data_IF_900198956772
#
_entry.id   IF_900198956772
#
_cell.length_a   1.000
_cell.length_b   1.000
_cell.length_c   1.000
_cell.angle_alpha   90.00
_cell.angle_beta   90.00
_cell.angle_gamma   90.00
#
_symmetry.space_group_name_H-M   'P 1'
#
loop_
_entity.id
_entity.type
_entity.pdbx_description
1 polymer ?
#
# COMPACT_ATOMS: atom_id res chain seq x y z
N UNK A 1 -17.22 0.93 -3.75
CA UNK A 1 -15.82 -0.05 -3.22
C UNK A 1 -16.17 0.47 -1.78
N UNK A 2 -15.75 -0.03 -0.76
CA UNK A 2 -16.06 0.68 0.35
C UNK A 2 -14.33 1.09 1.24
N UNK A 3 -14.34 2.39 2.31
CA UNK A 3 -13.04 2.36 2.96
C UNK A 3 -12.27 0.87 2.71
N UNK A 4 -12.37 0.44 3.45
CA UNK A 4 -12.24 -1.29 4.29
C UNK A 4 -11.55 -2.06 3.20
N UNK A 5 -12.62 -2.17 2.29
CA UNK A 5 -11.73 -2.70 0.34
C UNK A 5 -10.86 -1.93 0.24
N UNK A 6 -10.92 -0.56 0.22
CA UNK A 6 -9.47 0.22 -0.70
C UNK A 6 -8.03 0.42 0.39
N UNK A 7 -8.54 -0.08 1.51
CA UNK A 7 -7.54 -0.09 2.88
C UNK A 7 -6.89 -1.75 3.06
N UNK A 8 -7.84 -2.79 2.64
CA UNK A 8 -7.56 -4.02 2.61
C UNK A 8 -6.88 -4.56 1.12
N UNK A 9 -7.45 -3.63 -0.13
CA UNK A 9 -5.98 -3.58 -1.04
C UNK A 9 -4.95 -3.37 -1.31
N UNK A 10 -4.70 -2.11 -0.08
CA UNK A 10 -3.73 -1.99 -0.69
C UNK A 10 -2.32 -2.61 0.67
N UNK A 11 -2.91 -2.82 1.68
CA UNK A 11 -2.43 -3.50 3.11
C UNK A 11 -1.74 -5.21 2.63
N UNK A 12 -3.19 -5.58 2.07
CA UNK A 12 -2.74 -7.10 1.49
C UNK A 12 -2.21 -7.04 0.41
N UNK A 13 -1.98 -5.74 -0.68
CA UNK A 13 -1.02 -6.29 -1.76
C UNK A 13 0.51 -5.23 -1.31
N UNK A 14 0.15 -4.24 -2.25
CA UNK A 14 1.27 -3.17 -2.83
C UNK A 14 1.95 -2.92 -1.42
N UNK A 15 1.03 -2.82 -0.26
CA UNK A 15 1.72 -2.40 0.91
C UNK A 15 2.38 -2.98 1.62
N UNK A 16 1.71 -4.22 1.32
CA UNK A 16 2.48 -5.20 1.92
C UNK A 16 3.80 -5.79 1.22
N UNK A 17 3.84 -5.94 0.12
CA UNK A 17 5.35 -5.96 -0.54
C UNK A 17 6.25 -5.05 0.07
N UNK A 18 5.56 -3.82 -0.33
CA UNK A 18 6.79 -2.48 0.56
C UNK A 18 7.06 -2.87 1.55
N UNK A 19 6.53 -3.14 2.43
CA UNK A 19 7.14 -3.60 3.93
C UNK A 19 8.00 -4.37 3.62
N UNK A 20 8.62 -5.23 2.73
CA UNK A 20 9.77 -6.21 2.79
C UNK A 20 10.70 -5.64 1.58
N UNK A 21 9.88 -4.62 0.93
CA UNK A 21 10.90 -4.41 -0.28
C UNK A 21 10.47 -3.01 -0.72
N UNK A 22 11.30 -2.46 -1.50
CA UNK A 22 11.15 -0.99 -1.48
C UNK A 22 10.53 -1.16 -3.43
N UNK A 23 9.80 -0.34 -3.78
CA UNK A 23 9.26 -0.70 -5.05
C UNK A 23 10.03 -0.77 -6.63
N UNK A 24 11.27 0.00 -6.37
CA UNK A 24 12.12 -0.47 -7.47
C UNK A 24 12.72 -1.65 -7.55
N UNK A 25 13.13 -2.59 -6.57
CA UNK A 25 13.48 -3.74 -6.84
C UNK A 25 12.28 -4.19 -7.17
N UNK A 26 11.34 -4.51 -6.82
CA UNK A 26 9.82 -4.81 -6.93
C UNK A 26 9.77 -4.83 -8.57
N UNK A 27 9.85 -3.52 -9.08
CA UNK A 27 9.76 -3.69 -10.67
C UNK A 27 10.49 -4.30 -11.11
N UNK A 28 12.19 -4.93 -10.52
CA UNK A 28 13.24 -5.11 -11.05
C UNK A 28 12.76 -6.73 -11.21
N UNK A 29 12.02 -7.60 -10.27
CA UNK A 29 11.08 -8.51 -10.05
C UNK A 29 10.66 -8.61 -10.71
N UNK A 30 9.54 -7.85 -10.86
CA UNK A 30 8.33 -7.79 -12.22
C UNK A 30 9.02 -8.35 -13.53
N UNK A 31 10.20 -7.73 -13.98
CA UNK A 31 10.70 -8.18 -15.04
C UNK A 31 11.22 -9.82 -15.30
N UNK A 32 10.84 -10.25 -14.14
CA UNK A 32 11.40 -11.71 -14.56
C UNK A 32 12.27 -11.74 -15.08
N UNK A 33 13.21 -12.98 -15.22
CA UNK A 33 14.82 -13.32 -15.73
C UNK A 33 15.54 -11.83 -16.24
N UNK A 34 14.15 -11.14 -17.19
CA UNK A 34 14.91 -10.23 -17.51
C UNK A 34 15.17 -8.46 -16.87
N UNK A 35 14.73 -8.90 -15.46
CA UNK A 35 15.10 -7.95 -14.25
C UNK A 35 14.44 -6.49 -15.07
N UNK A 36 14.89 -5.19 -14.41
CA UNK A 36 14.48 -4.37 -14.49
C UNK A 36 14.52 -3.86 -15.81
N UNK A 37 15.83 -4.15 -16.75
CA UNK A 37 15.75 -3.90 -17.97
C UNK A 37 14.89 -4.23 -18.58
N UNK A 38 13.84 -5.67 -18.75
CA UNK A 38 12.80 -5.52 -19.78
C UNK A 38 11.21 -5.27 -19.04
N UNK A 39 11.35 -4.96 -17.59
CA UNK A 39 10.52 -4.04 -16.98
C UNK A 39 10.58 -2.50 -18.10
N UNK A 40 11.40 -1.90 -18.00
CA UNK A 40 11.56 -0.01 -18.35
C UNK A 40 11.29 -0.65 -20.09
N UNK A 41 11.89 -1.75 -20.60
CA UNK A 41 11.13 -1.91 -22.33
C UNK A 41 10.12 -2.43 -22.67
N UNK A 42 9.16 -2.94 -21.55
CA UNK A 42 7.88 -3.25 -21.80
C UNK A 42 6.65 -3.31 -21.16
N UNK A 43 7.21 -2.59 -19.76
CA UNK A 43 5.88 -2.56 -18.66
C UNK A 43 5.86 -1.24 -18.30
N UNK A 44 6.34 -0.76 -19.15
CA UNK A 44 6.91 0.87 -17.63
C UNK A 44 6.07 1.85 -18.72
N UNK A 45 6.01 1.73 -20.28
CA UNK A 45 4.97 2.68 -20.61
C UNK A 45 3.55 2.23 -20.68
N UNK A 46 2.98 0.95 -20.44
CA UNK A 46 2.01 1.04 -20.62
C UNK A 46 1.14 1.33 -19.07
N UNK A 47 2.16 1.43 -17.95
CA UNK A 47 2.22 1.64 -16.51
C UNK A 47 1.97 3.57 -16.43
N UNK A 48 3.26 4.32 -17.35
CA UNK A 48 3.03 5.37 -17.43
C UNK A 48 1.61 6.09 -18.12
N UNK A 49 1.23 5.15 -18.91
CA UNK A 49 -0.11 5.86 -19.69
C UNK A 49 -1.84 5.29 -19.11
N UNK A 50 -1.37 3.89 -17.75
CA UNK A 50 -2.28 3.79 -16.73
C UNK A 50 -2.34 5.41 -16.05
N UNK A 51 -1.31 5.76 -15.41
CA UNK A 51 -1.31 6.70 -14.05
C UNK A 51 -1.85 7.90 -14.66
N UNK A 52 -1.85 8.01 -16.42
CA UNK A 52 -2.91 9.35 -16.60
C UNK A 52 -4.04 9.76 -16.34
N UNK A 53 -4.48 7.87 -16.38
CA UNK A 53 -6.18 8.06 -15.88
C UNK A 53 -6.26 8.03 -14.50
N UNK A 54 -5.62 8.59 -13.70
CA UNK A 54 -5.97 8.59 -12.09
C UNK A 54 -6.57 9.84 -12.23
N UNK A 55 -7.79 9.79 -10.82
CA UNK A 55 -8.53 11.23 -10.58
C UNK A 55 -7.59 11.80 -9.89
N UNK A 56 -7.93 13.09 -10.02
CA UNK A 56 -7.53 14.20 -8.90
C UNK A 56 -8.70 14.72 -8.80
N UNK A 57 -9.28 14.36 -7.77
CA UNK A 57 -10.37 14.80 -7.30
C UNK A 57 -10.41 16.05 -6.02
N UNK A 58 -11.48 17.22 -6.21
CA UNK A 58 -11.49 18.34 -5.30
C UNK A 58 -11.64 17.27 -3.87
N UNK A 59 -10.72 18.61 -3.06
CA UNK A 59 -11.03 18.14 -1.57
C UNK A 59 -12.16 18.86 -1.10
N UNK A 60 -13.73 18.09 -1.13
CA UNK A 60 -14.54 18.95 -0.70
C UNK A 60 -15.23 18.65 0.28
N UNK A 61 -15.98 19.39 1.24
CA UNK A 61 -16.83 19.02 2.75
C UNK A 61 -17.54 16.95 2.78
N UNK A 62 -17.89 17.02 1.46
CA UNK A 62 -18.57 16.21 1.21
C UNK A 62 -18.03 14.82 0.84
N UNK A 63 -16.45 14.90 0.16
CA UNK A 63 -15.68 14.21 0.13
C UNK A 63 -15.38 13.48 1.92
N UNK A 64 -14.36 14.69 2.13
CA UNK A 64 -14.39 14.56 3.72
C UNK A 64 -15.10 13.69 4.65
N UNK A 65 -16.34 13.80 4.44
CA UNK A 65 -16.88 13.26 5.19
C UNK A 65 -17.62 11.70 4.72
N UNK A 66 -17.41 11.76 3.22
CA UNK A 66 -17.61 10.16 2.91
C UNK A 66 -16.16 9.36 3.60
N UNK A 67 -14.78 10.26 3.36
CA UNK A 67 -14.09 9.31 4.02
C UNK A 67 -13.98 9.05 5.39
N UNK A 68 -14.46 10.20 6.36
CA UNK A 68 -14.50 9.90 7.53
C UNK A 68 -15.57 8.50 8.08
N UNK A 69 -16.72 8.89 7.44
CA UNK A 69 -17.85 8.01 7.65
C UNK A 69 -17.21 6.38 7.69
N UNK A 70 -16.32 6.69 5.81
CA UNK A 70 -15.61 5.03 5.47
C UNK A 70 -14.48 4.41 6.79
N UNK A 71 -14.13 5.28 7.15
CA UNK A 71 -13.17 5.16 8.37
C UNK A 71 -13.98 4.72 9.50
N UNK A 72 -14.45 5.56 9.55
CA UNK A 72 -15.54 4.85 10.86
C UNK A 72 -16.06 3.43 11.33
N UNK A 73 -16.71 3.56 9.60
CA UNK A 73 -17.29 2.06 9.73
C UNK A 73 -16.31 0.78 10.18
N UNK A 74 -15.06 0.98 9.04
CA UNK A 74 -14.17 0.19 8.91
C UNK A 74 -13.52 0.18 10.19
N UNK A 75 -13.05 0.92 11.53
CA UNK A 75 -12.60 0.88 13.11
C UNK A 75 -13.58 0.31 13.72
N UNK A 76 -15.04 0.22 13.02
CA UNK A 76 -15.89 -0.49 14.01
C UNK A 76 -16.06 0.12 15.92
N UNK A 77 -15.85 -1.03 16.65
CA UNK A 77 -15.82 -0.59 17.88
C UNK A 77 -14.37 -0.64 18.66
N UNK A 78 -13.38 -0.64 17.60
CA UNK A 78 -11.85 -0.48 18.23
C UNK A 78 -11.73 1.16 18.27
N UNK A 79 -10.93 1.65 19.43
CA UNK A 79 -10.21 3.01 19.50
C UNK A 79 -9.25 3.11 19.29
N UNK A 80 -9.06 4.54 19.09
CA UNK A 80 -7.53 4.76 18.02
C UNK A 80 -6.55 4.15 18.93
N UNK A 81 -6.49 4.19 19.99
CA UNK A 81 -5.50 3.48 21.37
C UNK A 81 -5.90 2.01 21.13
N UNK A 82 -6.55 1.64 20.86
CA UNK A 82 -6.57 -0.16 20.41
C UNK A 82 -5.90 -0.39 19.06
N UNK A 83 -5.94 0.52 17.73
CA UNK A 83 -5.60 0.29 16.59
C UNK A 83 -4.13 0.77 16.89
N UNK A 84 -3.73 2.16 17.28
CA UNK A 84 -2.42 1.83 17.29
C UNK A 84 -1.31 0.69 17.97
N UNK A 85 -2.11 0.23 19.08
CA UNK A 85 -1.76 -0.90 19.91
C UNK A 85 -1.03 -2.26 18.59
N UNK A 86 -2.63 -1.82 17.74
CA UNK A 86 -2.41 -3.36 17.12
C UNK A 86 -1.31 -3.10 15.67
N UNK A 87 -1.39 -1.96 15.38
CA UNK A 87 -0.44 -1.04 14.04
C UNK A 87 1.20 -1.53 15.02
N UNK A 88 1.23 -0.76 16.24
CA UNK A 88 2.92 -0.88 16.84
C UNK A 88 3.27 -2.75 17.31
N UNK A 89 2.37 -4.00 17.37
CA UNK A 89 2.47 -5.28 17.48
C UNK A 89 2.95 -5.39 15.98
N UNK A 90 2.09 -5.36 15.06
CA UNK A 90 2.38 -5.80 13.82
C UNK A 90 3.74 -5.22 12.76
N UNK A 91 4.17 -3.95 13.18
CA UNK A 91 5.26 -2.83 13.16
C UNK A 91 6.32 -3.46 14.04
N UNK A 92 6.59 -4.22 14.96
CA UNK A 92 7.75 -4.29 15.56
C UNK A 92 7.77 -6.18 14.68
N UNK A 93 6.46 -6.94 14.90
CA UNK A 93 6.77 -7.95 14.34
C UNK A 93 7.73 -8.24 12.77
N UNK A 94 7.53 -7.15 11.81
CA UNK A 94 8.10 -7.06 10.63
C UNK A 94 9.30 -6.54 10.92
N UNK A 95 10.01 -5.94 11.65
CA UNK A 95 10.61 -4.98 11.78
C UNK A 95 12.29 -6.60 12.80
N UNK A 96 11.38 -7.03 13.39
CA UNK A 96 12.65 -8.53 13.62
C UNK A 96 12.69 -9.14 12.86
N UNK A 97 11.81 -9.14 11.58
CA UNK A 97 11.70 -10.30 10.67
C UNK A 97 12.88 -9.80 9.95
N UNK A 98 13.12 -8.29 9.70
CA UNK A 98 13.69 -7.52 8.85
C UNK A 98 15.00 -7.82 9.63
N UNK A 99 15.40 -7.18 10.73
CA UNK A 99 16.34 -7.69 11.22
C UNK A 99 17.44 -8.82 11.28
N UNK A 100 16.40 -9.80 11.33
CA UNK A 100 16.84 -11.33 11.21
C UNK A 100 17.24 -11.46 9.85
N UNK A 101 16.82 -11.00 8.54
CA UNK A 101 17.29 -11.12 7.12
C UNK A 101 19.27 -10.46 7.35
N UNK A 102 19.16 -9.10 8.42
CA UNK A 102 20.10 -8.84 7.81
C UNK A 102 20.28 -7.48 7.12
N UNK A 103 19.18 -7.24 6.69
CA UNK A 103 18.55 -5.72 5.59
C UNK A 103 18.21 -4.58 6.60
N UNK A 104 18.97 -3.72 7.65
CA UNK A 104 18.44 -3.16 7.79
C UNK A 104 19.29 -1.65 7.76
#
# INVERSE_FOLDING_TARGET
MSVEDADAAVSWGPGLRWGVMGPSLLWHLGGGEGGIQHFMEHLMDPLAAMMKTLGNPELTGELKQTITQGVLLEAGNRSVEQLAQEESEMLLGLLRLRAGQGHM
#
